data_IF_387443346438
#
_entry.id   IF_387443346438
#
_cell.length_a   1.000
_cell.length_b   1.000
_cell.length_c   1.000
_cell.angle_alpha   90.00
_cell.angle_beta   90.00
_cell.angle_gamma   90.00
#
_symmetry.space_group_name_H-M   'P 1'
#
loop_
_entity.id
_entity.type
_entity.pdbx_description
1 polymer ?
#
# COMPACT_ATOMS: atom_id res chain seq x y z
N UNK A 1 -3.21 -6.81 -21.93
CA UNK A 1 -2.34 -6.65 -21.05
C UNK A 1 -3.23 -5.54 -19.96
N UNK A 2 -3.61 -6.35 -18.44
CA UNK A 2 -4.25 -5.73 -17.44
C UNK A 2 -3.64 -4.36 -17.09
N UNK A 3 -4.69 -3.72 -16.75
CA UNK A 3 -3.67 -2.21 -15.88
C UNK A 3 -3.98 -2.88 -14.66
N UNK A 4 -3.49 -2.07 -13.21
CA UNK A 4 -3.22 -2.04 -12.27
C UNK A 4 -4.55 -2.11 -11.91
N UNK A 5 -5.12 -0.95 -12.70
CA UNK A 5 -6.84 -0.74 -11.96
C UNK A 5 -7.41 -1.39 -12.02
N UNK A 6 -7.55 -2.86 -12.94
CA UNK A 6 -7.76 -3.67 -13.01
C UNK A 6 -7.71 -4.54 -12.49
N UNK A 7 -6.52 -5.15 -12.01
CA UNK A 7 -5.84 -5.76 -11.10
C UNK A 7 -6.83 -5.97 -9.58
N UNK A 8 -6.29 -4.23 -8.78
CA UNK A 8 -7.04 -3.78 -8.03
C UNK A 8 -8.94 -4.09 -7.71
N UNK A 9 -8.93 -3.80 -8.82
CA UNK A 9 -10.46 -3.67 -8.87
C UNK A 9 -10.95 -2.08 -8.36
N UNK A 10 -10.18 -1.38 -8.74
CA UNK A 10 -9.80 0.19 -8.14
C UNK A 10 -10.12 1.19 -9.35
N UNK A 11 -11.02 2.71 -9.50
CA UNK A 11 -10.37 2.88 -11.06
C UNK A 11 -10.20 4.39 -10.36
N UNK A 12 -9.20 4.99 -10.11
CA UNK A 12 -8.57 6.42 -9.89
C UNK A 12 -9.19 7.76 -10.72
N UNK A 13 -9.58 8.33 -10.15
CA UNK A 13 -10.26 9.52 -10.59
C UNK A 13 -9.64 10.44 -11.07
N UNK A 14 -8.82 10.80 -10.23
CA UNK A 14 -6.99 11.39 -10.51
C UNK A 14 -6.32 10.27 -11.00
N UNK A 15 -5.92 10.62 -12.21
CA UNK A 15 -4.98 9.49 -12.89
C UNK A 15 -3.32 10.31 -12.47
N UNK A 16 -3.55 11.42 -12.12
CA UNK A 16 -2.10 12.07 -11.63
C UNK A 16 -1.12 11.93 -10.61
N UNK A 17 -2.37 11.35 -9.88
CA UNK A 17 -2.39 10.71 -8.78
C UNK A 17 -1.82 9.31 -8.17
N UNK A 18 -2.57 8.52 -9.24
CA UNK A 18 -2.20 7.36 -9.63
C UNK A 18 -0.59 6.91 -10.30
N UNK A 19 -0.20 7.84 -10.79
CA UNK A 19 0.94 8.01 -11.79
C UNK A 19 1.95 8.67 -10.32
N UNK A 20 1.50 9.65 -9.33
CA UNK A 20 2.35 9.34 -8.57
C UNK A 20 3.04 8.62 -7.70
N UNK A 21 1.57 8.26 -7.49
CA UNK A 21 1.53 6.53 -6.52
C UNK A 21 2.80 5.54 -6.87
N UNK A 22 2.87 5.41 -8.76
CA UNK A 22 3.86 4.66 -8.66
C UNK A 22 5.13 4.83 -9.51
N UNK A 23 5.62 5.66 -9.20
CA UNK A 23 6.65 6.81 -9.30
C UNK A 23 7.76 7.16 -8.25
N UNK A 24 8.51 6.08 -8.13
CA UNK A 24 9.88 5.84 -7.42
C UNK A 24 10.78 7.11 -7.50
N UNK A 25 11.26 7.24 -6.30
CA UNK A 25 12.24 8.44 -6.12
C UNK A 25 13.32 8.67 -7.10
N UNK A 26 14.14 7.60 -7.65
CA UNK A 26 15.38 7.67 -8.43
C UNK A 26 14.85 8.24 -9.52
N UNK A 27 12.93 7.24 -9.97
CA UNK A 27 12.94 7.65 -11.12
C UNK A 27 12.27 9.02 -11.35
N UNK A 28 11.70 10.05 -10.97
CA UNK A 28 11.62 11.41 -10.62
C UNK A 28 12.72 12.38 -10.81
N UNK A 29 13.79 11.77 -10.24
CA UNK A 29 15.25 12.66 -10.48
C UNK A 29 15.99 12.71 -11.66
N UNK A 30 15.72 11.29 -12.26
CA UNK A 30 16.25 10.99 -13.47
C UNK A 30 14.87 11.77 -14.57
N UNK A 31 13.92 12.07 -14.23
CA UNK A 31 13.28 12.98 -15.43
C UNK A 31 12.82 14.27 -14.65
N UNK A 32 13.75 15.26 -14.00
CA UNK A 32 13.90 16.41 -13.77
C UNK A 32 12.89 17.11 -12.53
N UNK A 33 12.50 15.92 -11.73
CA UNK A 33 11.65 16.42 -10.70
C UNK A 33 10.49 16.21 -10.38
N UNK A 34 9.64 14.93 -11.01
CA UNK A 34 8.39 14.67 -11.16
C UNK A 34 8.07 14.36 -9.52
N UNK A 35 6.70 14.26 -9.45
CA UNK A 35 6.26 13.85 -8.10
C UNK A 35 6.74 12.37 -7.80
N UNK A 36 6.77 11.98 -7.08
CA UNK A 36 7.07 11.00 -6.54
C UNK A 36 6.36 9.97 -5.30
N UNK A 37 6.68 8.38 -5.21
CA UNK A 37 5.70 8.21 -4.11
C UNK A 37 5.94 8.43 -2.56
N UNK A 38 6.91 9.21 -2.33
CA UNK A 38 7.37 8.97 -0.82
C UNK A 38 6.59 9.59 0.48
N UNK A 39 5.61 10.51 0.00
CA UNK A 39 5.18 11.07 0.66
C UNK A 39 3.49 10.12 0.79
N UNK A 40 3.07 9.39 -0.53
CA UNK A 40 2.12 8.64 -0.55
C UNK A 40 2.28 7.36 0.13
N UNK A 41 3.59 7.10 0.59
CA UNK A 41 3.71 6.09 0.97
C UNK A 41 3.92 6.21 2.48
N UNK A 42 4.37 7.62 2.97
CA UNK A 42 4.12 7.95 4.49
C UNK A 42 2.22 7.52 5.24
N UNK A 43 1.31 8.40 4.13
CA UNK A 43 0.36 8.54 4.32
C UNK A 43 -0.24 6.97 4.15
N UNK A 44 0.01 6.14 3.24
CA UNK A 44 -0.73 5.22 3.17
C UNK A 44 -0.38 3.69 4.22
N UNK A 45 1.02 4.27 4.49
CA UNK A 45 1.48 3.35 5.52
C UNK A 45 0.44 3.88 6.81
N UNK A 46 -0.05 4.90 7.19
CA UNK A 46 -1.19 5.19 8.14
C UNK A 46 -2.71 4.46 7.89
N UNK A 47 -3.18 4.81 6.63
CA UNK A 47 -4.29 4.09 6.51
C UNK A 47 -4.20 2.57 6.32
N UNK A 48 -2.98 1.90 5.74
CA UNK A 48 -3.02 0.73 5.59
C UNK A 48 -3.12 0.16 7.85
N UNK A 49 -2.44 0.64 8.26
CA UNK A 49 -2.32 0.36 9.50
C UNK A 49 -3.66 0.47 10.02
N UNK A 50 -4.29 1.68 9.96
CA UNK A 50 -5.81 1.70 10.61
C UNK A 50 -6.87 0.72 9.84
N UNK A 51 -6.98 0.40 8.66
CA UNK A 51 -7.94 -0.44 8.48
C UNK A 51 -7.55 -1.89 8.96
N UNK A 52 -6.24 -2.27 8.89
CA UNK A 52 -5.74 -3.73 9.47
C UNK A 52 -6.37 -3.40 10.91
N UNK A 53 -6.02 -2.72 11.69
CA UNK A 53 -6.50 -2.41 13.09
C UNK A 53 -7.77 -2.65 13.39
N UNK A 54 -8.47 -1.76 12.53
CA UNK A 54 -9.85 -1.90 12.46
C UNK A 54 -10.61 -3.38 12.19
N UNK A 55 -9.97 -3.85 11.24
CA UNK A 55 -10.21 -5.05 10.75
C UNK A 55 -10.18 -6.07 11.77
N UNK A 56 -9.28 -6.10 12.59
CA UNK A 56 -8.66 -7.20 13.53
C UNK A 56 -9.68 -6.89 15.06
N UNK A 57 -10.01 -5.81 15.22
CA UNK A 57 -10.73 -4.85 16.25
C UNK A 57 -12.04 -5.70 16.24
N UNK A 58 -12.48 -5.27 14.81
CA UNK A 58 -13.76 -6.16 15.09
C UNK A 58 -13.54 -7.90 14.60
N UNK A 59 -12.85 -8.20 14.10
CA UNK A 59 -13.01 -9.91 13.95
C UNK A 59 -12.59 -10.51 15.40
N UNK A 60 -11.51 -9.67 16.45
CA UNK A 60 -11.65 -10.64 17.38
C UNK A 60 -11.24 -9.89 18.78
N UNK A 61 -13.15 -9.62 18.97
CA UNK A 61 -13.80 -9.21 20.07
C UNK A 61 -13.67 -9.43 21.79
N UNK A 62 -12.88 -10.77 21.62
CA UNK A 62 -12.29 -11.25 22.98
C UNK A 62 -10.92 -11.20 22.96
N UNK A 63 -9.93 -10.44 22.29
CA UNK A 63 -8.93 -10.44 22.00
C UNK A 63 -8.04 -9.49 22.61
N UNK A 64 -6.91 -9.42 23.75
CA UNK A 64 -6.71 -8.29 24.40
C UNK A 64 -5.18 -7.49 23.27
N UNK A 65 -5.28 -5.90 23.37
CA UNK A 65 -4.24 -5.23 22.78
C UNK A 65 -3.10 -6.08 22.43
N UNK A 66 -2.59 -6.88 23.16
CA UNK A 66 -1.05 -7.36 22.80
C UNK A 66 -1.38 -8.37 21.64
N UNK A 67 -2.84 -9.04 21.25
CA UNK A 67 -3.03 -9.95 20.40
C UNK A 67 -3.21 -9.03 19.39
N UNK A 68 -3.99 -7.80 19.14
CA UNK A 68 -4.07 -7.22 18.35
C UNK A 68 -3.31 -6.39 17.78
N UNK A 69 -2.03 -6.34 18.29
CA UNK A 69 -0.86 -5.17 18.03
C UNK A 69 0.20 -6.43 17.14
N UNK A 70 -0.05 -7.72 18.02
CA UNK A 70 0.89 -8.74 16.99
C UNK A 70 0.70 -8.86 15.78
N UNK A 71 -0.64 -9.29 15.44
CA UNK A 71 -2.05 -9.70 14.37
C UNK A 71 -1.53 -7.90 13.45
N UNK A 72 -1.45 -7.00 13.89
CA UNK A 72 -1.59 -6.01 12.93
C UNK A 72 0.00 -6.07 12.27
N UNK A 73 1.19 -5.85 13.32
CA UNK A 73 2.55 -6.10 13.12
C UNK A 73 3.02 -7.37 11.92
N UNK A 74 2.36 -8.56 12.03
CA UNK A 74 2.42 -9.64 11.77
C UNK A 74 2.04 -9.13 9.99
N UNK A 75 0.62 -8.63 9.69
CA UNK A 75 -0.21 -8.58 8.29
C UNK A 75 0.72 -7.46 7.70
N UNK A 76 0.83 -6.13 8.51
CA UNK A 76 1.79 -5.09 7.91
C UNK A 76 3.31 -5.12 7.55
N UNK A 77 3.86 -6.30 8.09
CA UNK A 77 5.15 -5.81 7.88
C UNK A 77 5.78 -6.33 6.42
N UNK A 78 6.95 -5.81 6.03
CA UNK A 78 7.68 -5.41 5.10
C UNK A 78 7.49 -6.88 4.29
N UNK A 79 7.97 -8.13 4.70
CA UNK A 79 7.94 -9.17 3.91
C UNK A 79 6.82 -9.63 3.62
N UNK A 80 5.91 -9.35 3.76
CA UNK A 80 4.00 -9.55 3.92
C UNK A 80 3.62 -8.64 2.75
N UNK A 81 4.20 -7.59 2.90
CA UNK A 81 3.73 -6.43 1.87
C UNK A 81 4.44 -6.51 0.51
N UNK A 82 5.77 -7.07 0.51
CA UNK A 82 6.39 -7.44 -0.82
C UNK A 82 5.40 -8.74 -1.39
N UNK A 83 5.42 -9.64 -0.77
CA UNK A 83 4.36 -10.76 -0.66
C UNK A 83 3.32 -10.61 -2.01
N UNK A 84 2.38 -9.50 -1.08
CA UNK A 84 1.27 -9.12 -1.84
C UNK A 84 1.43 -8.16 -3.29
N UNK A 85 2.73 -7.07 -3.05
CA UNK A 85 3.15 -7.07 -4.44
C UNK A 85 3.47 -7.47 -5.16
N UNK A 86 3.54 -8.83 -5.12
CA UNK A 86 4.49 -9.63 -6.03
C UNK A 86 3.19 -10.62 -6.46
N UNK A 87 2.37 -10.81 -5.68
CA UNK A 87 1.03 -11.68 -6.36
C UNK A 87 0.29 -10.32 -7.05
N UNK A 88 0.39 -9.08 -7.32
CA UNK A 88 -0.40 -8.29 -7.87
C UNK A 88 0.73 -7.81 -8.98
N UNK A 89 1.69 -8.48 -9.16
CA UNK A 89 3.14 -8.00 -10.13
C UNK A 89 3.09 -6.33 -9.83
N UNK A 90 2.77 -5.63 -9.22
CA UNK A 90 2.60 -4.26 -8.70
C UNK A 90 4.12 -3.47 -9.55
N UNK A 91 5.64 -4.75 -9.23
CA UNK A 91 7.14 -4.12 -9.79
C UNK A 91 6.37 -3.80 -11.65
N UNK A 92 5.75 -4.57 -12.13
CA UNK A 92 5.43 -4.13 -13.68
C UNK A 92 5.04 -2.68 -13.96
N UNK A 93 4.77 -2.23 -12.97
CA UNK A 93 3.67 -1.02 -12.94
C UNK A 93 4.36 0.52 -12.56
N UNK A 94 5.43 0.54 -11.27
CA UNK A 94 6.78 0.92 -11.02
C UNK A 94 7.11 1.46 -12.01
#
# INVERSE_FOLDING_TARGET
MSSLEEVIGYKFRDKELLTEALTHKSHATERGGLRHNERLEFLGDSVLGLVVSYYLFLKHPSEDEGFLSKGKSAIVSRANLARWAELIKLGHYI
#
